data_IF_387031945123
#
_entry.id   IF_387031945123
#
_cell.length_a   1.000
_cell.length_b   1.000
_cell.length_c   1.000
_cell.angle_alpha   90.00
_cell.angle_beta   90.00
_cell.angle_gamma   90.00
#
_symmetry.space_group_name_H-M   'P 1'
#
loop_
_entity.id
_entity.type
_entity.pdbx_description
1 polymer ?
#
# COMPACT_ATOMS: atom_id res chain seq x y z
N UNK A 1 -26.93 -24.01 29.32
CA UNK A 1 -26.41 -24.74 28.38
C UNK A 1 -26.17 -23.44 27.56
N UNK A 2 -26.84 -22.48 26.78
CA UNK A 2 -27.22 -21.16 25.85
C UNK A 2 -25.76 -20.59 26.36
N UNK A 3 -25.70 -20.27 27.45
CA UNK A 3 -24.31 -19.24 27.58
C UNK A 3 -23.00 -19.81 27.29
N UNK A 4 -22.85 -21.38 27.73
CA UNK A 4 -22.07 -21.63 27.04
C UNK A 4 -21.64 -21.78 25.37
N UNK A 5 -22.54 -22.59 24.94
CA UNK A 5 -22.82 -22.08 23.09
C UNK A 5 -22.29 -20.96 22.25
N UNK A 6 -22.90 -19.97 23.26
CA UNK A 6 -22.83 -18.35 22.59
C UNK A 6 -21.07 -18.05 22.94
N UNK A 7 -20.93 -18.30 24.04
CA UNK A 7 -19.34 -18.22 24.46
C UNK A 7 -18.68 -19.12 23.63
N UNK A 8 -18.54 -20.34 22.92
CA UNK A 8 -17.40 -20.99 22.21
C UNK A 8 -18.01 -20.29 20.69
N UNK A 9 -18.94 -19.52 20.09
CA UNK A 9 -19.32 -19.03 19.05
C UNK A 9 -18.48 -17.61 19.03
N UNK A 10 -18.57 -17.07 20.50
CA UNK A 10 -17.90 -16.02 20.19
C UNK A 10 -16.10 -16.07 20.07
N UNK A 11 -15.53 -17.02 20.81
CA UNK A 11 -14.31 -17.33 21.03
C UNK A 11 -13.41 -17.78 19.53
N UNK A 12 -14.89 -18.67 18.53
CA UNK A 12 -14.36 -19.10 17.80
C UNK A 12 -14.20 -18.05 16.77
N UNK A 13 -14.95 -16.95 16.54
CA UNK A 13 -15.14 -15.81 15.28
C UNK A 13 -13.76 -14.78 15.88
N UNK A 14 -13.64 -14.89 17.16
CA UNK A 14 -12.15 -14.02 17.70
C UNK A 14 -10.65 -14.85 17.00
N UNK A 15 -10.71 -16.12 17.22
CA UNK A 15 -9.89 -16.93 17.04
C UNK A 15 -9.68 -16.67 15.22
N UNK A 16 -11.02 -16.91 14.45
CA UNK A 16 -10.39 -16.38 12.90
C UNK A 16 -10.22 -15.18 12.49
N UNK A 17 -10.73 -13.91 13.40
CA UNK A 17 -10.25 -12.53 13.51
C UNK A 17 -8.85 -12.49 13.26
N UNK A 18 -8.15 -13.03 14.28
CA UNK A 18 -6.90 -12.74 14.56
C UNK A 18 -5.84 -13.93 13.81
N UNK A 19 -5.82 -14.97 13.34
CA UNK A 19 -5.74 -15.79 12.26
C UNK A 19 -5.21 -14.93 10.83
N UNK A 20 -6.27 -14.16 10.51
CA UNK A 20 -6.60 -13.11 9.55
C UNK A 20 -5.58 -11.76 9.80
N UNK A 21 -5.77 -11.30 10.92
CA UNK A 21 -4.79 -10.13 10.91
C UNK A 21 -2.89 -10.52 11.22
N UNK A 22 -2.86 -12.08 11.82
CA UNK A 22 -1.65 -12.24 11.65
C UNK A 22 -1.03 -12.59 10.13
N UNK A 23 -1.82 -13.29 9.17
CA UNK A 23 -1.97 -13.14 7.75
C UNK A 23 -1.51 -12.32 7.26
N UNK A 24 -2.54 -10.75 7.69
CA UNK A 24 -2.73 -9.23 6.62
C UNK A 24 -1.16 -8.52 6.97
N UNK A 25 -0.81 -9.22 8.44
CA UNK A 25 0.42 -7.82 9.05
C UNK A 25 1.62 -9.19 8.43
N UNK A 26 1.74 -10.46 8.27
CA UNK A 26 2.88 -11.05 7.38
C UNK A 26 3.07 -10.56 5.98
N UNK A 27 1.87 -10.60 5.44
CA UNK A 27 2.21 -9.80 3.99
C UNK A 27 2.00 -8.56 3.61
N UNK A 28 1.79 -7.70 5.01
CA UNK A 28 2.37 -6.17 4.59
C UNK A 28 3.94 -5.96 4.91
N UNK A 29 4.65 -7.21 5.52
CA UNK A 29 6.07 -6.85 5.83
C UNK A 29 6.56 -7.52 4.73
N UNK A 30 6.08 -8.74 3.62
CA UNK A 30 6.17 -9.51 2.88
C UNK A 30 6.82 -8.45 1.55
N UNK A 31 5.01 -7.87 2.01
CA UNK A 31 5.20 -6.03 0.72
C UNK A 31 6.21 -5.11 1.00
N UNK A 32 6.52 -5.01 2.23
CA UNK A 32 7.71 -3.97 2.37
C UNK A 32 9.27 -4.91 2.39
N UNK A 33 9.39 -6.14 2.57
CA UNK A 33 10.25 -6.62 2.04
C UNK A 33 10.98 -6.33 0.82
N UNK A 34 9.68 -7.17 0.00
CA UNK A 34 10.24 -7.00 -1.69
C UNK A 34 9.86 -5.52 -2.39
N UNK A 35 9.48 -5.00 -1.48
CA UNK A 35 9.84 -3.14 -2.19
C UNK A 35 11.06 -2.81 -1.39
N UNK A 36 11.84 -3.40 -0.76
CA UNK A 36 13.14 -2.80 -0.51
C UNK A 36 14.09 -3.81 -0.91
N UNK A 37 14.32 -4.62 -1.04
CA UNK A 37 14.75 -6.04 -2.16
C UNK A 37 15.04 -5.29 -3.59
N UNK A 38 13.71 -4.40 -4.28
CA UNK A 38 13.70 -3.92 -5.11
C UNK A 38 14.54 -2.71 -5.13
N UNK A 39 14.82 -1.93 -4.01
CA UNK A 39 15.83 -0.66 -4.42
C UNK A 39 16.93 -1.34 -4.47
N UNK A 40 17.42 -2.09 -3.59
CA UNK A 40 19.11 -3.15 -3.44
C UNK A 40 18.89 -3.25 -4.88
N UNK A 41 18.07 -3.94 -5.35
CA UNK A 41 18.52 -4.56 -7.11
C UNK A 41 19.02 -3.24 -7.68
N UNK A 42 18.09 -2.21 -7.84
CA UNK A 42 18.34 -1.35 -8.81
C UNK A 42 19.61 -0.65 -7.99
N UNK A 43 20.03 -0.08 -7.01
CA UNK A 43 21.09 1.00 -6.73
C UNK A 43 22.14 -0.36 -6.34
N UNK A 44 22.39 -1.08 -6.02
CA UNK A 44 22.99 -1.72 -5.29
C UNK A 44 23.54 -2.69 -3.91
N UNK A 45 24.57 -3.04 -3.83
CA UNK A 45 24.85 -3.29 -2.11
C UNK A 45 25.74 -1.99 -1.44
N UNK A 46 25.35 -0.76 -1.61
CA UNK A 46 26.24 0.33 -1.12
C UNK A 46 25.17 0.81 0.64
N UNK A 47 26.10 1.70 0.97
CA UNK A 47 25.49 1.77 2.77
C UNK A 47 24.46 2.82 2.79
N UNK A 48 23.97 3.37 1.63
CA UNK A 48 23.26 4.45 1.58
C UNK A 48 22.23 4.20 1.30
N UNK A 49 22.26 2.96 0.24
CA UNK A 49 21.11 1.86 -0.55
C UNK A 49 20.76 1.00 0.67
N UNK A 50 21.24 0.48 1.86
CA UNK A 50 20.78 0.33 3.03
C UNK A 50 19.67 0.81 3.54
N UNK A 51 20.09 2.07 4.24
CA UNK A 51 19.31 2.92 4.50
C UNK A 51 18.06 3.98 3.97
N UNK A 52 17.85 3.85 2.70
CA UNK A 52 17.01 4.07 2.01
C UNK A 52 15.78 3.16 1.43
N UNK A 53 16.66 1.53 1.39
CA UNK A 53 15.78 0.11 1.72
C UNK A 53 15.07 0.43 2.81
N UNK A 54 15.53 0.49 3.96
CA UNK A 54 15.09 0.65 5.67
C UNK A 54 14.19 1.79 5.67
N UNK A 55 14.20 2.76 5.22
CA UNK A 55 13.37 3.56 5.10
C UNK A 55 11.75 3.33 4.51
N UNK A 56 11.79 2.86 3.32
CA UNK A 56 11.12 2.18 2.41
C UNK A 56 10.51 1.41 2.62
N UNK A 57 10.98 -0.02 3.29
CA UNK A 57 10.29 -0.98 4.26
C UNK A 57 9.49 -0.50 5.12
N UNK A 58 9.92 0.85 5.79
CA UNK A 58 8.40 1.43 7.18
C UNK A 58 7.72 1.98 6.06
N UNK A 59 8.30 2.85 5.01
CA UNK A 59 7.43 3.56 4.59
C UNK A 59 6.26 2.63 3.47
N UNK A 60 6.14 1.88 3.42
CA UNK A 60 5.32 0.61 2.79
C UNK A 60 4.38 0.42 3.64
N UNK A 61 5.03 0.06 4.40
CA UNK A 61 4.10 -0.76 5.94
C UNK A 61 2.98 0.49 5.84
N UNK A 62 3.43 1.78 6.18
CA UNK A 62 3.09 2.67 6.48
C UNK A 62 1.63 3.17 5.87
N UNK A 63 2.76 3.24 4.30
CA UNK A 63 1.37 3.83 3.46
C UNK A 63 0.13 2.62 3.07
N UNK A 64 0.22 1.08 3.32
CA UNK A 64 -0.47 0.12 3.77
C UNK A 64 -1.31 0.38 4.36
N UNK A 65 -1.19 0.63 5.82
CA UNK A 65 -1.60 0.96 7.45
C UNK A 65 -2.85 2.47 6.54
N UNK A 66 -2.63 3.31 5.93
CA UNK A 66 -2.92 4.61 5.66
C UNK A 66 -3.97 4.24 4.80
N UNK A 67 -3.52 3.84 3.51
CA UNK A 67 -5.03 3.41 2.79
C UNK A 67 -5.78 2.34 3.31
N UNK A 68 -5.41 1.41 4.11
CA UNK A 68 -6.30 0.70 4.56
C UNK A 68 -7.48 0.89 5.54
N UNK A 69 -7.11 2.23 5.96
CA UNK A 69 -7.69 2.79 7.11
C UNK A 69 -8.55 4.13 6.42
N UNK A 70 -7.89 4.94 5.79
CA UNK A 70 -9.03 5.29 4.73
C UNK A 70 -10.09 4.92 3.91
N UNK A 71 -9.39 3.85 3.46
CA UNK A 71 -10.81 2.93 2.57
C UNK A 71 -11.53 2.36 3.49
N UNK A 72 -10.67 1.70 4.60
CA UNK A 72 -12.27 0.69 5.83
C UNK A 72 -13.40 1.78 6.12
N UNK A 73 -12.68 3.47 6.48
CA UNK A 73 -13.89 4.32 6.84
C UNK A 73 -14.28 4.94 5.61
N UNK A 74 -14.49 4.75 4.55
CA UNK A 74 -15.18 5.31 3.72
C UNK A 74 -15.91 4.13 3.22
N UNK A 75 -15.67 2.96 3.10
CA UNK A 75 -16.19 1.97 3.03
C UNK A 75 -17.25 1.72 3.87
N UNK A 76 -17.21 1.80 5.24
CA UNK A 76 -17.84 1.80 6.35
C UNK A 76 -18.77 3.13 6.41
N UNK A 77 -18.75 4.09 6.05
CA UNK A 77 -20.02 5.27 5.88
C UNK A 77 -20.74 4.72 4.44
N UNK A 78 -20.16 4.50 3.79
CA UNK A 78 -20.80 3.99 2.21
C UNK A 78 -21.88 2.80 2.75
N UNK A 79 -21.60 1.69 3.34
CA UNK A 79 -21.94 -0.02 3.77
C UNK A 79 -22.27 -0.40 4.91
N UNK A 80 -22.17 0.52 5.79
CA UNK A 80 -22.36 0.09 7.16
C UNK A 80 -21.79 -0.76 7.48
N UNK A 81 -20.88 -1.49 7.20
CA UNK A 81 -20.66 -3.02 7.08
C UNK A 81 -19.07 -2.68 7.42
N UNK A 82 -18.55 -3.69 7.44
CA UNK A 82 -16.52 -4.17 7.69
C UNK A 82 -16.02 -4.18 8.26
N UNK A 83 -14.67 -4.33 8.57
CA UNK A 83 -13.78 -3.93 9.67
C UNK A 83 -12.32 -3.92 8.92
N UNK A 84 -12.18 -2.82 9.52
CA UNK A 84 -10.47 -2.97 9.49
C UNK A 84 -9.47 -3.95 8.84
N UNK A 85 -9.44 -4.69 9.69
CA UNK A 85 -8.78 -6.10 9.45
C UNK A 85 -9.34 -6.50 8.57
N UNK A 86 -9.92 -6.80 8.08
CA UNK A 86 -10.15 -7.15 6.08
C UNK A 86 -10.16 -6.22 5.33
N UNK A 87 -9.95 -5.22 5.43
CA UNK A 87 -9.41 -3.93 4.29
C UNK A 87 -8.04 -3.78 4.72
N UNK A 88 -7.32 -3.99 5.91
CA UNK A 88 -5.79 -4.61 5.60
C UNK A 88 -5.57 -5.46 5.16
N UNK A 89 -6.23 -6.40 5.26
CA UNK A 89 -5.59 -8.14 4.58
C UNK A 89 -5.82 -7.56 3.21
N UNK A 90 -6.65 -6.89 2.71
CA UNK A 90 -7.00 -6.94 1.16
C UNK A 90 -5.40 -6.21 0.22
N UNK A 91 -5.81 -4.87 1.01
CA UNK A 91 -4.53 -4.45 0.67
C UNK A 91 -2.91 -4.92 0.79
N UNK A 92 -2.36 -5.54 2.15
CA UNK A 92 -1.40 -6.15 2.40
C UNK A 92 -1.36 -6.96 1.09
N UNK A 93 -2.57 -8.12 0.98
CA UNK A 93 -1.56 -9.14 -0.12
C UNK A 93 -2.30 -8.38 -1.96
N UNK A 94 -2.99 -7.41 -2.05
CA UNK A 94 -2.56 -6.84 -3.34
C UNK A 94 -1.04 -6.12 -3.04
N UNK A 95 -0.81 -5.40 -2.55
CA UNK A 95 0.93 -4.87 -2.17
C UNK A 95 1.51 -5.74 -2.38
N UNK A 96 1.66 -6.89 -1.57
CA UNK A 96 2.72 -8.42 -1.74
C UNK A 96 2.47 -8.53 -3.65
N UNK A 97 1.82 -8.69 -4.24
CA UNK A 97 1.57 -8.96 -5.37
C UNK A 97 2.26 -8.35 -6.25
N UNK A 98 2.01 -6.60 -5.97
CA UNK A 98 2.80 -5.48 -6.93
C UNK A 98 3.91 -5.54 -6.30
N UNK A 99 4.56 -5.43 -5.32
CA UNK A 99 6.06 -5.23 -4.76
C UNK A 99 6.81 -6.26 -5.29
N UNK A 100 6.00 -7.64 -5.02
CA UNK A 100 6.84 -9.04 -6.05
C UNK A 100 7.02 -8.40 -7.97
N UNK A 101 6.21 -8.11 -8.66
CA UNK A 101 6.28 -7.93 -9.71
C UNK A 101 7.29 -6.71 -9.74
N UNK A 102 7.50 -5.51 -8.88
CA UNK A 102 8.21 -4.81 -8.84
C UNK A 102 9.46 -5.53 -9.12
N UNK A 103 9.72 -6.12 -7.61
CA UNK A 103 11.44 -6.75 -7.67
C UNK A 103 11.40 -7.21 -9.11
N UNK A 104 10.19 -8.65 -9.57
CA UNK A 104 10.79 -9.39 -10.60
C UNK A 104 11.36 -8.24 -11.89
N UNK A 105 10.42 -7.12 -11.88
CA UNK A 105 10.76 -6.13 -13.43
C UNK A 105 12.15 -5.70 -12.77
N UNK A 106 12.60 -5.12 -11.50
CA UNK A 106 13.46 -4.66 -11.17
C UNK A 106 15.28 -5.20 -11.91
N UNK A 107 14.93 -6.89 -11.59
CA UNK A 107 15.71 -8.28 -11.86
C UNK A 107 15.66 -7.88 -13.70
N UNK A 108 14.52 -7.93 -14.05
CA UNK A 108 14.68 -8.52 -15.36
C UNK A 108 15.00 -6.56 -16.01
N UNK A 109 15.28 -5.44 -15.97
CA UNK A 109 15.66 -4.24 -16.27
C UNK A 109 17.20 -4.29 -16.42
N UNK A 110 18.29 -5.19 -15.71
CA UNK A 110 19.28 -5.78 -15.86
C UNK A 110 19.38 -6.79 -17.23
N UNK A 111 18.19 -6.71 -17.74
CA UNK A 111 18.73 -7.25 -19.14
C UNK A 111 19.05 -6.55 -20.22
N UNK A 112 20.19 -6.29 -20.77
CA UNK A 112 20.63 -5.46 -21.99
C UNK A 112 19.58 -5.63 -23.34
N UNK A 113 18.99 -4.44 -23.89
CA UNK A 113 18.16 -4.39 -25.19
C UNK A 113 16.60 -5.28 -24.97
N UNK A 114 16.41 -5.62 -24.15
CA UNK A 114 14.97 -6.45 -23.86
C UNK A 114 14.29 -6.64 -22.42
N UNK A 115 15.19 -5.88 -21.45
CA UNK A 115 14.89 -5.92 -20.42
C UNK A 115 14.26 -5.01 -19.89
N UNK A 116 14.55 -3.54 -20.65
CA UNK A 116 13.05 -2.41 -20.59
C UNK A 116 11.79 -3.27 -20.71
N UNK A 117 11.34 -3.75 -21.94
CA UNK A 117 10.24 -4.28 -22.47
C UNK A 117 9.45 -5.25 -21.38
N UNK A 118 10.51 -5.77 -21.16
CA UNK A 118 10.35 -7.37 -20.21
C UNK A 118 10.05 -6.70 -18.74
N UNK A 119 10.92 -5.60 -17.95
CA UNK A 119 10.12 -5.57 -16.93
C UNK A 119 9.30 -4.25 -17.04
N UNK A 120 8.85 -3.53 -17.70
CA UNK A 120 7.64 -2.89 -17.96
C UNK A 120 6.85 -3.71 -18.13
N UNK A 121 6.71 -4.88 -18.55
CA UNK A 121 5.58 -5.71 -19.29
C UNK A 121 5.34 -6.54 -17.24
N UNK A 122 5.91 -7.22 -16.93
CA UNK A 122 6.05 -7.23 -15.53
C UNK A 122 5.12 -6.78 -14.36
N UNK A 123 5.88 -5.14 -14.53
CA UNK A 123 4.75 -4.49 -13.65
C UNK A 123 3.97 -4.23 -13.88
N UNK A 124 3.36 -3.89 -15.21
CA UNK A 124 1.71 -3.91 -15.99
C UNK A 124 0.81 -4.87 -15.87
N UNK A 125 1.41 -6.22 -15.48
CA UNK A 125 0.75 -7.23 -15.25
C UNK A 125 0.45 -7.35 -13.80
N UNK A 126 1.45 -7.23 -12.98
CA UNK A 126 1.80 -6.94 -11.49
C UNK A 126 0.78 -6.04 -10.95
N UNK A 127 0.61 -4.79 -11.44
CA UNK A 127 -0.40 -3.90 -11.30
C UNK A 127 -1.56 -4.30 -11.25
N UNK A 128 -2.09 -4.67 -12.57
CA UNK A 128 -3.75 -5.27 -13.27
C UNK A 128 -3.91 -6.44 -12.14
N UNK A 129 -3.20 -7.50 -11.41
CA UNK A 129 -3.31 -8.62 -11.09
C UNK A 129 -3.53 -8.04 -9.80
N UNK A 130 -2.86 -6.93 -8.91
CA UNK A 130 -2.79 -6.26 -7.53
C UNK A 130 -4.36 -5.52 -7.27
N UNK A 131 -4.44 -4.94 -8.30
CA UNK A 131 -5.82 -3.98 -8.32
C UNK A 131 -7.01 -5.04 -8.16
N UNK A 132 -6.97 -6.32 -9.31
CA UNK A 132 -7.79 -7.13 -9.48
C UNK A 132 -8.18 -7.92 -8.31
N UNK A 133 -6.96 -8.14 -7.28
CA UNK A 133 -6.92 -8.71 -5.86
C UNK A 133 -7.93 -7.96 -4.95
N UNK A 134 -7.45 -6.49 -4.74
CA UNK A 134 -7.74 -5.68 -3.96
C UNK A 134 -9.31 -5.37 -4.21
N UNK A 135 -9.66 -5.42 -5.53
CA UNK A 135 -11.01 -4.99 -5.44
C UNK A 135 -12.19 -6.21 -5.19
N UNK A 136 -11.87 -7.34 -5.98
CA UNK A 136 -12.38 -9.00 -5.19
C UNK A 136 -12.56 -9.05 -4.15
N UNK A 137 -11.57 -8.66 -3.00
CA UNK A 137 -11.21 -8.98 -1.78
C UNK A 137 -12.24 -7.99 -1.00
N UNK A 138 -12.21 -6.93 -1.45
CA UNK A 138 -13.15 -6.22 -0.76
C UNK A 138 -14.49 -6.07 -1.30
N UNK A 139 -14.72 -6.47 -2.29
CA UNK A 139 -16.10 -7.04 -2.31
C UNK A 139 -16.92 -7.99 -1.77
N UNK A 140 -15.97 -9.12 -1.84
CA UNK A 140 -16.45 -10.11 -0.56
C UNK A 140 -16.09 -10.07 0.59
N UNK A 141 -15.83 -9.04 0.97
CA UNK A 141 -15.53 -8.59 2.56
C UNK A 141 -16.68 -7.96 2.85
N UNK A 142 -17.03 -6.55 1.85
CA UNK A 142 -18.15 -5.83 2.43
C UNK A 142 -19.48 -6.09 1.82
N UNK A 143 -19.38 -7.19 0.71
CA UNK A 143 -20.56 -7.80 0.09
C UNK A 143 -21.44 -6.71 -0.40
N UNK A 144 -20.34 -5.71 -1.38
CA UNK A 144 -20.53 -4.16 -2.13
C UNK A 144 -20.51 -4.98 -3.93
N UNK A 145 -20.62 -4.14 -4.35
CA UNK A 145 -21.07 -3.67 -6.11
C UNK A 145 -19.34 -3.43 -6.04
N UNK A 146 -18.85 -3.23 -7.39
CA UNK A 146 -17.64 -3.36 -7.91
C UNK A 146 -17.54 -1.85 -8.70
N UNK A 147 -18.75 -0.94 -8.25
CA UNK A 147 -18.72 0.07 -8.30
C UNK A 147 -18.24 0.87 -7.31
N UNK A 148 -18.88 0.61 -6.36
CA UNK A 148 -18.91 1.09 -4.82
C UNK A 148 -17.54 0.70 -4.79
N UNK A 149 -17.13 -0.04 -4.86
CA UNK A 149 -15.21 -0.84 -4.10
C UNK A 149 -14.15 0.45 -5.19
N UNK A 150 -14.26 0.53 -6.24
CA UNK A 150 -13.90 1.50 -7.57
C UNK A 150 -13.75 2.57 -6.94
N UNK A 151 -15.03 3.23 -6.10
CA UNK A 151 -15.06 4.52 -6.00
C UNK A 151 -14.09 4.88 -5.14
N UNK A 152 -14.65 4.05 -3.91
CA UNK A 152 -13.61 3.56 -2.79
C UNK A 152 -12.17 3.86 -2.55
N UNK A 153 -11.53 3.16 -3.49
CA UNK A 153 -10.31 2.82 -3.77
C UNK A 153 -9.98 4.16 -4.48
N UNK A 154 -10.84 4.41 -5.15
CA UNK A 154 -9.86 5.52 -6.47
C UNK A 154 -10.12 6.90 -5.54
N UNK A 155 -10.98 7.55 -4.25
CA UNK A 155 -10.98 8.83 -3.90
C UNK A 155 -9.92 8.47 -2.71
N UNK A 156 -9.79 7.38 -2.20
CA UNK A 156 -8.59 7.39 -1.14
C UNK A 156 -7.02 7.96 -1.93
N UNK A 157 -6.94 7.16 -2.96
CA UNK A 157 -6.17 7.36 -3.72
C UNK A 157 -5.58 8.95 -4.44
N UNK A 158 -6.97 8.98 -4.69
CA UNK A 158 -7.18 11.10 -4.82
C UNK A 158 -6.64 11.56 -3.59
N UNK A 159 -7.11 11.52 -2.58
CA UNK A 159 -7.14 12.11 -1.34
C UNK A 159 -5.62 12.32 -0.84
N UNK A 160 -4.82 10.81 -1.14
CA UNK A 160 -3.33 10.76 -0.94
C UNK A 160 -2.33 11.85 -1.99
N UNK A 161 -3.14 11.53 -2.81
CA UNK A 161 -2.24 12.52 -4.03
C UNK A 161 -2.68 13.60 -4.26
N UNK A 162 -3.43 14.06 -3.41
CA UNK A 162 -4.03 15.79 -3.33
C UNK A 162 -3.14 16.53 -1.80
N UNK A 163 -3.29 15.51 -0.95
CA UNK A 163 -2.53 15.40 0.39
C UNK A 163 -1.17 15.92 -0.11
N UNK A 164 0.12 15.01 -0.57
CA UNK A 164 1.30 14.98 -1.04
C UNK A 164 1.17 16.22 -2.24
N UNK A 165 0.76 16.63 -2.77
CA UNK A 165 0.14 17.94 -3.87
C UNK A 165 0.55 19.13 -2.78
N UNK A 166 -0.49 19.31 -2.45
CA UNK A 166 -0.04 20.05 -1.05
C UNK A 166 0.73 20.34 -0.27
N UNK A 167 1.35 19.34 0.23
CA UNK A 167 2.83 19.33 1.21
C UNK A 167 4.10 19.76 0.36
N UNK A 168 3.99 19.54 -1.28
CA UNK A 168 5.02 19.58 -2.06
C UNK A 168 4.24 21.17 -2.31
N UNK A 169 3.61 21.71 -2.15
CA UNK A 169 3.55 23.06 -2.95
C UNK A 169 3.73 24.38 -1.61
N UNK A 170 3.23 23.73 -0.80
CA UNK A 170 3.69 24.55 0.86
C UNK A 170 5.39 24.43 1.43
N UNK A 171 6.03 23.28 0.78
CA UNK A 171 7.52 23.30 0.65
C UNK A 171 8.29 24.29 -0.33
N UNK A 172 7.83 23.91 -1.61
CA UNK A 172 8.17 25.10 -2.76
C UNK A 172 8.36 26.27 -2.38
N UNK A 173 6.97 26.70 -2.23
CA UNK A 173 6.59 28.04 -1.45
C UNK A 173 7.53 29.02 -0.56
N UNK A 174 8.29 27.50 0.53
CA UNK A 174 8.89 28.13 2.03
C UNK A 174 10.44 28.39 1.22
N UNK A 175 10.96 27.07 0.71
CA UNK A 175 12.10 27.25 -0.30
C UNK A 175 12.45 28.51 -0.74
N UNK A 176 11.09 28.85 -1.89
CA UNK A 176 11.52 30.22 -2.85
C UNK A 176 11.26 31.28 -1.57
N UNK A 177 10.55 31.48 -1.13
CA UNK A 177 10.30 32.58 -0.16
C UNK A 177 11.63 32.77 0.66
N UNK A 178 12.73 31.99 1.60
CA UNK A 178 13.80 32.10 1.67
C UNK A 178 14.86 31.78 0.87
N UNK A 179 14.61 31.69 -0.42
CA UNK A 179 15.76 31.96 -1.02
C UNK A 179 15.63 33.66 -1.83
N UNK A 180 14.36 33.99 -1.82
CA UNK A 180 14.53 35.71 -2.15
C UNK A 180 14.63 36.35 -1.16
N UNK A 181 14.64 36.09 0.48
CA UNK A 181 14.28 36.72 1.80
C UNK A 181 16.57 36.69 1.92
N UNK A 182 17.21 35.29 1.42
CA UNK A 182 18.50 35.87 1.68
C UNK A 182 19.61 36.32 0.76
N UNK A 183 18.45 36.28 -0.80
CA UNK A 183 19.07 37.16 -1.85
C UNK A 183 18.42 38.94 -1.84
N UNK A 184 17.58 39.27 -0.61
CA UNK A 184 17.59 40.70 -0.20
C UNK A 184 18.42 41.25 0.65
N UNK A 185 19.41 40.35 1.32
CA UNK A 185 20.05 40.68 2.60
C UNK A 185 21.35 41.06 1.82
N UNK A 186 21.53 40.58 0.48
CA UNK A 186 22.93 40.30 -0.07
C UNK A 186 23.16 42.36 -0.69
N UNK A 187 22.23 42.65 -0.31
CA UNK A 187 22.61 44.50 -1.01
C UNK A 187 21.98 45.31 0.31
#
# INVERSE_FOLDING_TARGET
>A
MYKKILKHIDDSRKIKKEDILKKGVILMLVASLFYALTIISFTGFEKETLVTSLVAFIGIALVILIISKLTYIFLRIVTGKGNFIDTLFSFSHGYTILSLFLLIGSLLFKIPYVGLILGGIAILKGIIIAYASIYKSLMDFYKTDLVTTIIAVTFVYFTIGFIIYLVSMQYIMQTVGLETFLASQQY
#
